data_IF_051455934477
#
_entry.id   IF_051455934477
#
_cell.length_a   1.000
_cell.length_b   1.000
_cell.length_c   1.000
_cell.angle_alpha   90.00
_cell.angle_beta   90.00
_cell.angle_gamma   90.00
#
_symmetry.space_group_name_H-M   'P 1'
#
loop_
_entity.id
_entity.type
_entity.pdbx_description
1 polymer ?
#
# COMPACT_ATOMS: atom_id res chain seq x y z
N UNK A 1 4.88 52.72 46.08
CA UNK A 1 4.89 50.99 46.39
C UNK A 1 3.96 50.46 45.98
N UNK A 2 3.27 49.98 44.16
CA UNK A 2 2.54 49.53 43.49
C UNK A 2 2.91 49.04 42.35
N UNK A 3 2.64 47.66 41.58
CA UNK A 3 3.25 47.15 40.96
C UNK A 3 4.13 46.72 41.08
N UNK A 4 3.98 44.95 41.61
CA UNK A 4 4.66 43.81 41.43
C UNK A 4 3.37 42.82 41.94
N UNK A 5 2.33 42.27 41.03
CA UNK A 5 1.41 41.38 41.10
C UNK A 5 0.91 40.89 39.96
N UNK A 6 1.48 40.66 38.81
CA UNK A 6 0.82 40.24 37.60
C UNK A 6 2.22 39.57 36.68
N UNK A 7 2.66 38.33 37.38
CA UNK A 7 3.22 37.41 36.38
C UNK A 7 2.34 36.22 36.52
N UNK A 8 1.71 35.71 37.59
CA UNK A 8 1.57 34.26 38.42
C UNK A 8 0.46 33.98 37.13
N UNK A 9 -0.01 34.40 36.28
CA UNK A 9 -1.26 34.43 35.42
C UNK A 9 -1.14 34.21 33.70
N UNK A 10 0.33 33.77 33.65
CA UNK A 10 0.47 33.95 32.23
C UNK A 10 1.35 32.41 31.69
N UNK A 11 1.46 31.32 32.73
CA UNK A 11 1.93 30.23 32.32
C UNK A 11 1.20 28.53 32.13
N UNK A 12 -0.44 29.23 31.88
CA UNK A 12 -1.53 27.84 31.79
C UNK A 12 -2.12 28.12 30.78
N UNK A 13 -1.53 28.88 29.61
CA UNK A 13 -1.90 29.02 28.17
C UNK A 13 -1.07 28.21 26.76
N UNK A 14 -0.75 27.53 27.49
CA UNK A 14 0.21 27.08 26.96
C UNK A 14 0.74 25.59 25.66
N UNK A 15 -0.98 25.30 25.73
CA UNK A 15 -1.31 23.52 25.03
C UNK A 15 -2.76 23.71 24.18
N UNK A 16 -3.08 24.83 23.80
CA UNK A 16 -3.98 24.61 22.40
C UNK A 16 -3.26 23.72 20.83
N UNK A 17 -3.04 22.32 21.82
CA UNK A 17 -2.49 21.50 20.64
C UNK A 17 -4.11 21.25 19.64
N UNK A 18 -4.05 21.29 18.36
CA UNK A 18 -5.26 21.30 17.12
C UNK A 18 -5.95 20.00 17.74
N UNK A 19 -6.77 20.08 18.55
CA UNK A 19 -7.72 18.65 18.65
C UNK A 19 -9.08 18.61 17.36
N UNK A 20 -8.45 17.98 16.49
CA UNK A 20 -9.09 17.15 14.97
C UNK A 20 -10.52 16.91 16.39
N UNK A 21 -11.04 17.15 15.85
CA UNK A 21 -12.57 16.99 17.17
C UNK A 21 -13.12 15.40 16.75
N UNK A 22 -12.31 14.83 17.13
CA UNK A 22 -13.35 13.25 17.54
C UNK A 22 -14.13 13.69 18.61
N UNK A 23 -14.17 14.81 19.29
CA UNK A 23 -15.03 14.98 20.50
C UNK A 23 -16.58 14.37 20.52
N UNK A 24 -17.05 14.04 19.19
CA UNK A 24 -18.28 13.67 18.52
C UNK A 24 -18.27 12.10 18.61
N UNK A 25 -17.63 11.41 19.58
CA UNK A 25 -17.32 10.13 19.30
C UNK A 25 -18.65 9.54 20.59
N UNK A 26 -19.37 8.10 20.24
CA UNK A 26 -20.54 7.99 21.03
C UNK A 26 -19.84 7.46 22.41
N UNK A 27 -19.17 7.34 22.24
CA UNK A 27 -18.44 6.72 23.86
C UNK A 27 -18.03 8.13 24.58
N UNK A 28 -18.00 8.80 24.18
CA UNK A 28 -17.23 10.49 24.70
C UNK A 28 -18.92 10.70 25.53
N UNK A 29 -19.63 11.10 24.81
CA UNK A 29 -21.02 11.38 24.98
C UNK A 29 -21.29 10.60 26.50
N UNK A 30 -21.52 9.17 26.24
CA UNK A 30 -22.01 8.36 27.10
C UNK A 30 -21.05 8.76 28.74
N UNK A 31 -19.52 8.54 28.58
CA UNK A 31 -18.92 9.17 29.88
C UNK A 31 -19.21 10.49 30.25
N UNK A 32 -19.64 11.61 29.43
CA UNK A 32 -19.88 12.76 29.72
C UNK A 32 -21.40 12.75 30.40
N UNK A 33 -22.09 11.64 30.50
CA UNK A 33 -23.27 12.40 31.00
C UNK A 33 -23.12 10.88 31.79
N UNK A 34 -22.62 9.72 31.94
CA UNK A 34 -22.75 8.99 33.27
C UNK A 34 -21.61 9.93 33.91
N UNK A 35 -20.75 10.90 33.55
CA UNK A 35 -20.48 11.64 34.64
C UNK A 35 -21.59 12.35 35.14
N UNK A 36 -22.49 13.62 34.83
CA UNK A 36 -23.15 13.90 35.36
C UNK A 36 -24.63 12.90 36.43
N UNK A 37 -24.76 11.71 35.52
CA UNK A 37 -25.10 10.94 36.48
C UNK A 37 -24.65 10.41 37.69
N UNK A 38 -23.37 10.27 38.04
CA UNK A 38 -22.79 10.08 39.04
C UNK A 38 -22.39 11.04 40.15
N UNK A 39 -22.90 12.31 39.48
CA UNK A 39 -22.70 14.00 40.73
C UNK A 39 -23.95 13.58 41.03
N UNK A 40 -24.90 13.57 40.27
CA UNK A 40 -26.20 14.14 40.48
C UNK A 40 -27.01 12.66 41.32
N UNK A 41 -26.01 11.61 41.54
CA UNK A 41 -26.29 10.54 42.88
C UNK A 41 -25.81 10.92 44.18
N UNK A 42 -24.48 11.45 43.40
CA UNK A 42 -23.43 12.29 44.87
C UNK A 42 -24.26 12.88 45.61
N UNK A 43 -25.05 14.07 45.12
CA UNK A 43 -25.31 15.07 45.64
C UNK A 43 -26.90 14.64 46.11
N UNK A 44 -27.70 13.47 45.93
CA UNK A 44 -28.41 13.00 46.46
C UNK A 44 -28.37 11.92 47.38
N UNK A 45 -27.16 12.01 47.81
CA UNK A 45 -26.64 10.96 49.28
C UNK A 45 -26.80 9.72 48.23
N UNK A 46 -26.81 9.21 47.32
CA UNK A 46 -26.93 7.69 46.41
C UNK A 46 -25.30 7.07 46.43
N UNK A 47 -24.95 6.79 47.04
CA UNK A 47 -23.53 6.98 47.16
C UNK A 47 -22.81 5.43 46.29
N UNK A 48 -23.82 4.38 46.59
CA UNK A 48 -23.17 3.31 45.59
C UNK A 48 -23.67 3.20 43.99
N UNK A 49 -24.48 4.20 44.04
CA UNK A 49 -25.17 4.40 42.51
C UNK A 49 -24.10 5.36 41.94
N UNK A 50 -23.92 6.26 42.36
CA UNK A 50 -22.47 6.94 42.09
C UNK A 50 -21.11 6.62 42.13
N UNK A 51 -21.17 5.55 42.58
CA UNK A 51 -20.04 4.68 42.06
C UNK A 51 -20.18 3.91 40.92
N UNK A 52 -20.94 3.54 40.65
CA UNK A 52 -21.76 2.26 39.59
C UNK A 52 -21.79 3.15 38.25
N UNK A 53 -22.24 4.56 38.24
CA UNK A 53 -21.49 5.57 37.53
C UNK A 53 -20.30 6.31 37.33
N UNK A 54 -19.97 6.21 38.18
CA UNK A 54 -18.71 6.80 38.09
C UNK A 54 -17.52 5.15 37.71
N UNK A 55 -18.04 4.28 37.65
CA UNK A 55 -17.02 3.30 36.80
C UNK A 55 -17.65 2.87 35.55
N UNK A 56 -19.00 3.03 34.90
CA UNK A 56 -19.44 3.37 33.85
C UNK A 56 -18.89 4.72 32.94
N UNK A 57 -18.59 5.87 33.57
CA UNK A 57 -18.12 6.71 32.73
C UNK A 57 -16.72 6.63 32.66
N UNK A 58 -15.90 5.99 33.66
CA UNK A 58 -14.62 5.35 33.53
C UNK A 58 -14.36 4.70 32.03
N UNK A 59 -14.93 3.50 32.32
CA UNK A 59 -15.28 2.55 31.04
C UNK A 59 -15.51 3.06 29.67
N UNK A 60 -16.70 4.08 29.96
CA UNK A 60 -16.77 4.96 28.45
C UNK A 60 -15.99 5.93 28.03
N UNK A 61 -14.89 6.05 29.07
CA UNK A 61 -14.01 7.38 28.50
C UNK A 61 -12.65 6.31 27.75
N UNK A 62 -12.76 5.23 28.65
CA UNK A 62 -11.23 4.05 27.64
C UNK A 62 -11.72 3.68 26.34
N UNK A 63 -13.45 3.33 26.54
CA UNK A 63 -13.51 2.88 24.93
C UNK A 63 -13.60 3.84 24.11
N UNK A 64 -13.08 5.20 24.52
CA UNK A 64 -13.22 6.62 23.65
C UNK A 64 -12.06 6.39 23.09
N UNK A 65 -11.27 6.81 24.58
CA UNK A 65 -9.52 7.00 24.06
C UNK A 65 -9.31 5.75 22.87
N UNK A 66 -9.17 4.59 23.04
CA UNK A 66 -9.24 3.05 22.08
C UNK A 66 -9.78 3.37 20.90
N UNK A 67 -11.18 3.53 20.86
CA UNK A 67 -12.01 4.23 19.43
C UNK A 67 -10.76 5.75 18.54
N UNK A 68 -10.90 6.15 19.53
CA UNK A 68 -10.03 7.39 18.80
C UNK A 68 -8.56 7.27 18.09
N UNK A 69 -7.72 6.11 18.78
CA UNK A 69 -6.30 5.98 18.80
C UNK A 69 -7.04 4.84 17.39
N UNK A 70 -7.73 4.19 17.32
CA UNK A 70 -7.87 3.27 16.07
C UNK A 70 -8.26 4.14 14.78
N UNK A 71 -8.84 5.49 15.20
CA UNK A 71 -9.49 6.42 14.04
C UNK A 71 -8.37 7.21 13.12
N UNK A 72 -7.30 7.95 14.32
CA UNK A 72 -5.90 8.41 13.76
C UNK A 72 -5.50 7.22 13.49
N UNK A 73 -5.03 5.95 13.72
CA UNK A 73 -4.47 4.58 13.01
C UNK A 73 -4.78 4.25 11.55
N UNK A 74 -6.13 4.69 11.60
CA UNK A 74 -6.60 4.51 10.77
C UNK A 74 -6.38 5.81 8.93
N UNK A 75 -6.53 6.74 9.72
CA UNK A 75 -6.23 8.28 8.74
C UNK A 75 -4.64 7.85 8.48
N UNK A 76 -4.13 7.60 9.39
CA UNK A 76 -2.55 7.57 8.78
C UNK A 76 -2.39 6.42 7.93
N UNK A 77 -2.75 5.13 7.88
CA UNK A 77 -2.98 4.01 7.05
C UNK A 77 -3.39 4.31 5.89
N UNK A 78 -4.54 5.01 5.44
CA UNK A 78 -5.43 6.05 4.61
C UNK A 78 -4.28 6.25 3.63
N UNK A 79 -3.77 7.30 4.41
CA UNK A 79 -2.24 8.58 3.57
C UNK A 79 -1.17 7.47 3.58
N UNK A 80 -0.56 6.73 3.84
CA UNK A 80 -0.13 5.76 3.90
C UNK A 80 -0.07 4.70 2.69
N UNK A 81 -1.09 4.21 2.55
CA UNK A 81 -1.65 3.30 1.48
C UNK A 81 -1.95 4.04 0.70
N UNK A 82 -2.23 5.47 0.30
CA UNK A 82 -2.41 6.12 -0.72
C UNK A 82 -0.73 6.42 -1.78
N UNK A 83 -0.19 7.32 -0.57
CA UNK A 83 1.69 7.33 -0.99
C UNK A 83 2.01 6.13 -1.93
N UNK A 84 1.98 4.92 -1.38
CA UNK A 84 2.35 3.74 -1.23
C UNK A 84 1.55 2.95 -2.85
N UNK A 85 0.82 3.73 -2.93
CA UNK A 85 -0.23 3.04 -4.63
C UNK A 85 0.19 3.86 -5.74
N UNK A 86 0.55 4.96 -5.16
CA UNK A 86 1.13 6.36 -6.35
C UNK A 86 2.28 6.19 -6.17
N UNK A 87 3.51 5.32 -5.20
CA UNK A 87 4.59 5.09 -5.90
C UNK A 87 4.98 3.97 -6.82
N UNK A 88 3.93 2.83 -6.40
CA UNK A 88 3.90 1.59 -6.95
C UNK A 88 3.03 2.00 -8.68
N UNK A 89 2.51 3.10 -8.76
CA UNK A 89 1.65 3.65 -9.78
C UNK A 89 2.68 4.29 -10.99
N UNK A 90 3.87 4.86 -10.14
CA UNK A 90 5.06 5.93 -10.93
C UNK A 90 6.33 4.97 -10.85
N UNK A 91 6.32 3.59 -10.23
CA UNK A 91 7.12 2.94 -10.68
C UNK A 91 6.99 1.84 -11.97
N UNK A 92 5.84 1.43 -12.12
CA UNK A 92 5.07 1.14 -13.46
C UNK A 92 5.12 1.60 -14.22
N UNK A 93 5.11 3.09 -14.60
CA UNK A 93 5.19 4.27 -15.66
C UNK A 93 6.64 4.39 -16.02
N UNK A 94 7.71 4.33 -15.11
CA UNK A 94 9.26 4.25 -14.99
C UNK A 94 9.49 2.84 -15.73
N UNK A 95 8.77 2.12 -15.87
CA UNK A 95 9.68 0.71 -16.11
C UNK A 95 9.95 0.08 -15.35
N UNK A 96 9.23 0.09 -13.89
CA UNK A 96 10.73 -0.45 -12.83
C UNK A 96 10.67 -1.87 -13.10
N UNK A 97 9.19 -2.15 -12.87
CA UNK A 97 8.93 -3.89 -13.35
C UNK A 97 10.37 -4.42 -14.36
N UNK A 98 10.97 -3.84 -14.83
CA UNK A 98 11.23 -4.18 -15.99
C UNK A 98 13.58 -3.70 -15.87
N UNK A 99 13.21 -2.50 -15.18
CA UNK A 99 14.53 -2.16 -14.78
C UNK A 99 14.80 -2.31 -12.94
N UNK A 100 13.88 -2.70 -12.44
CA UNK A 100 14.20 -2.78 -10.77
C UNK A 100 13.70 -3.64 -10.54
N UNK A 101 13.74 -5.20 -10.66
CA UNK A 101 12.39 -6.11 -10.98
C UNK A 101 11.96 -6.44 -9.60
N UNK A 102 13.19 -6.55 -8.74
CA UNK A 102 13.60 -6.89 -7.19
C UNK A 102 12.85 -5.99 -6.37
N UNK A 103 13.06 -4.69 -6.49
CA UNK A 103 12.70 -3.66 -5.86
C UNK A 103 11.17 -3.60 -6.39
N UNK A 104 10.85 -3.58 -7.44
CA UNK A 104 9.35 -3.34 -7.73
C UNK A 104 8.64 -5.25 -7.16
N UNK A 105 8.89 -6.32 -7.03
CA UNK A 105 8.46 -7.33 -6.72
C UNK A 105 8.28 -7.07 -5.42
N UNK A 106 9.27 -6.79 -4.41
CA UNK A 106 9.23 -6.45 -2.49
C UNK A 106 8.28 -5.12 -2.53
N UNK A 107 8.09 -4.35 -3.16
CA UNK A 107 6.80 -3.40 -3.41
C UNK A 107 5.63 -3.94 -3.33
N UNK A 108 5.47 -4.77 -4.53
CA UNK A 108 4.30 -5.55 -4.66
C UNK A 108 3.59 -6.64 -3.42
N UNK A 109 4.96 -7.35 -3.30
CA UNK A 109 4.78 -7.91 -1.90
C UNK A 109 4.12 -7.38 -0.91
N UNK A 110 4.74 -6.10 -0.35
CA UNK A 110 4.77 -5.49 0.74
C UNK A 110 3.06 -4.66 0.77
N UNK A 111 2.73 -4.52 -0.31
CA UNK A 111 1.28 -3.62 -1.12
C UNK A 111 0.42 -4.60 -0.68
N UNK A 112 0.84 -6.04 -0.93
CA UNK A 112 -0.58 -6.97 -0.94
C UNK A 112 -0.34 -7.40 0.69
N UNK A 113 0.59 -7.34 1.66
CA UNK A 113 0.73 -7.29 2.80
C UNK A 113 -0.09 -6.10 3.79
N UNK A 114 0.14 -5.25 3.27
CA UNK A 114 -0.56 -3.76 3.75
C UNK A 114 -1.94 -3.73 4.11
N UNK A 115 -2.68 -4.49 2.31
CA UNK A 115 -3.71 -4.60 2.23
C UNK A 115 -4.59 -5.81 3.11
N UNK A 116 -3.86 -6.76 3.38
CA UNK A 116 -4.43 -7.82 4.58
C UNK A 116 -4.60 -7.75 5.73
N UNK A 117 -3.70 -6.86 6.24
CA UNK A 117 -3.77 -6.21 7.67
C UNK A 117 -4.54 -5.21 7.84
N UNK A 118 -4.40 -4.22 6.73
CA UNK A 118 -5.62 -3.30 6.45
C UNK A 118 -7.24 -4.00 6.83
N UNK A 119 -7.55 -4.99 5.92
CA UNK A 119 -8.84 -5.68 5.86
C UNK A 119 -9.02 -6.39 7.29
N UNK A 120 -7.97 -6.32 8.33
CA UNK A 120 -7.90 -7.27 9.47
C UNK A 120 -8.20 -6.27 10.82
N UNK A 121 -8.02 -4.99 10.07
CA UNK A 121 -8.22 -3.51 10.98
C UNK A 121 -7.00 -3.28 11.55
N UNK A 122 -6.13 -3.95 11.83
CA UNK A 122 -4.57 -3.45 11.99
C UNK A 122 -3.96 -2.40 11.06
N UNK A 123 -4.40 -1.32 11.25
CA UNK A 123 -3.92 0.10 10.59
C UNK A 123 -2.29 0.29 11.24
N UNK A 124 -1.87 0.09 11.93
CA UNK A 124 -0.63 0.26 12.40
C UNK A 124 0.42 -0.98 11.61
N UNK A 125 0.23 -1.75 11.22
CA UNK A 125 0.32 -2.66 10.27
C UNK A 125 0.57 -2.39 9.43
N UNK A 126 -0.79 -1.76 8.77
CA UNK A 126 -1.03 -1.45 7.24
C UNK A 126 0.09 -0.19 7.11
N UNK A 127 0.47 0.80 8.30
CA UNK A 127 1.06 1.59 7.95
C UNK A 127 2.31 1.06 7.59
N UNK A 128 3.05 0.51 8.68
CA UNK A 128 4.11 -0.06 8.56
C UNK A 128 4.53 -0.87 6.96
N UNK A 129 3.93 -1.77 6.37
CA UNK A 129 3.99 -2.21 5.05
C UNK A 129 3.77 -1.16 4.27
N UNK A 130 2.73 -0.37 4.33
CA UNK A 130 2.78 0.86 3.36
C UNK A 130 3.84 1.50 3.46
N UNK A 131 5.16 1.91 4.50
CA UNK A 131 6.22 2.44 4.55
C UNK A 131 7.23 1.63 3.54
N UNK A 132 6.79 0.27 3.79
CA UNK A 132 7.87 -0.38 3.38
C UNK A 132 7.86 -0.47 1.71
N UNK A 133 6.65 -0.52 1.12
CA UNK A 133 6.58 0.09 -0.46
C UNK A 133 7.05 1.24 -0.70
N UNK A 134 7.61 2.46 0.29
CA UNK A 134 8.51 3.26 0.34
C UNK A 134 9.57 3.57 0.31
N UNK A 135 9.75 2.77 0.96
CA UNK A 135 11.50 2.01 1.23
C UNK A 135 11.94 1.36 -0.17
N UNK A 136 11.09 -0.01 -0.02
CA UNK A 136 11.71 -0.82 -1.24
C UNK A 136 11.87 -0.02 -2.86
N UNK A 137 11.22 1.28 -3.01
CA UNK A 137 10.85 1.67 -3.80
C UNK A 137 11.70 2.95 -3.85
N UNK A 138 12.62 3.45 -2.60
CA UNK A 138 13.17 4.61 -2.37
C UNK A 138 14.33 5.22 -3.58
N UNK A 139 15.33 4.00 -4.11
CA UNK A 139 16.35 4.09 -5.18
C UNK A 139 15.65 4.25 -6.59
N UNK A 140 14.64 3.66 -6.95
CA UNK A 140 13.77 3.72 -8.30
C UNK A 140 13.93 4.96 -8.97
N UNK A 141 14.73 5.19 -10.23
CA UNK A 141 14.70 6.31 -10.72
C UNK A 141 14.35 6.12 -12.31
N UNK A 142 13.98 7.26 -13.47
CA UNK A 142 14.01 6.74 -14.61
C UNK A 142 14.71 6.19 -15.66
N UNK A 143 14.88 5.22 -16.18
CA UNK A 143 16.38 4.48 -16.78
C UNK A 143 15.72 4.38 -18.38
N UNK A 144 16.67 5.17 -19.15
CA UNK A 144 16.63 5.23 -20.12
C UNK A 144 17.24 3.46 -21.23
N UNK A 145 16.28 2.99 -21.67
CA UNK A 145 16.41 1.28 -21.87
C UNK A 145 17.62 1.55 -22.68
N UNK A 146 18.90 0.34 -22.94
CA UNK A 146 19.81 0.43 -23.71
C UNK A 146 18.99 0.10 -24.83
N UNK A 147 19.76 0.07 -26.09
CA UNK A 147 18.98 -0.19 -27.08
C UNK A 147 19.23 -1.60 -27.77
N UNK A 148 18.30 -2.34 -27.95
CA UNK A 148 18.11 -3.88 -28.51
C UNK A 148 18.75 -3.68 -30.17
N UNK A 149 18.87 -2.79 -30.46
CA UNK A 149 19.71 -2.99 -31.89
C UNK A 149 20.28 -1.74 -32.15
N UNK A 150 21.83 -2.08 -32.67
CA UNK A 150 22.50 -1.01 -33.29
C UNK A 150 22.74 -1.07 -34.94
N UNK A 151 22.71 -0.35 -35.51
CA UNK A 151 22.95 0.09 -37.03
C UNK A 151 24.07 0.83 -37.07
N UNK A 152 24.94 -0.45 -37.77
CA UNK A 152 26.32 0.01 -38.62
C UNK A 152 26.29 1.09 -38.97
N UNK A 153 27.44 1.67 -38.02
CA UNK A 153 27.59 3.17 -39.44
C UNK A 153 28.93 3.11 -40.17
N UNK A 154 29.72 4.13 -41.00
CA UNK A 154 30.42 3.98 -41.68
C UNK A 154 31.48 3.94 -40.71
N UNK A 155 32.64 3.24 -41.54
CA UNK A 155 34.05 2.86 -40.75
C UNK A 155 34.51 3.92 -40.86
N UNK A 156 34.42 5.18 -41.39
CA UNK A 156 35.51 6.27 -41.29
C UNK A 156 34.59 7.13 -40.52
N UNK A 157 33.58 7.10 -39.91
CA UNK A 157 32.96 7.91 -39.07
C UNK A 157 33.17 7.23 -37.35
N UNK A 158 33.00 6.07 -37.18
CA UNK A 158 32.77 5.14 -36.11
C UNK A 158 33.91 3.94 -35.78
N UNK A 159 34.25 3.63 -36.99
CA UNK A 159 35.24 2.34 -36.76
C UNK A 159 34.86 1.31 -36.58
N UNK A 160 33.16 1.16 -36.80
CA UNK A 160 32.37 0.21 -36.05
C UNK A 160 33.07 -1.26 -36.69
N UNK A 161 33.24 -2.33 -35.36
CA UNK A 161 33.68 -3.72 -36.10
C UNK A 161 32.93 -4.38 -34.57
N UNK A 162 33.05 -5.75 -34.65
CA UNK A 162 31.90 -6.35 -32.92
C UNK A 162 32.99 -5.57 -32.06
N UNK A 163 33.95 -5.26 -31.83
CA UNK A 163 35.23 -5.42 -30.56
C UNK A 163 34.46 -3.59 -29.97
N UNK A 164 34.74 -2.44 -31.18
CA UNK A 164 34.42 -1.18 -30.83
C UNK A 164 32.91 -1.14 -30.77
N UNK A 165 32.20 -1.90 -31.63
CA UNK A 165 30.72 -2.08 -30.73
C UNK A 165 30.50 -2.45 -29.44
N UNK A 166 30.75 -3.58 -29.02
CA UNK A 166 30.38 -4.06 -27.62
C UNK A 166 31.46 -2.74 -26.94
N UNK A 167 32.15 -2.30 -27.05
CA UNK A 167 33.29 -1.57 -25.95
C UNK A 167 32.40 -0.06 -25.85
N UNK A 168 31.41 -0.05 -26.58
CA UNK A 168 30.05 1.69 -26.03
C UNK A 168 29.69 1.35 -24.89
N UNK A 169 29.89 2.35 -24.15
CA UNK A 169 29.33 2.66 -22.97
C UNK A 169 27.52 1.80 -22.48
N UNK A 170 27.12 2.13 -23.88
CA UNK A 170 25.37 1.75 -23.72
C UNK A 170 25.23 0.23 -24.56
N UNK A 171 25.90 -0.49 -24.93
CA UNK A 171 25.90 -1.77 -25.61
C UNK A 171 26.92 -2.93 -24.48
N UNK A 172 27.80 -2.87 -23.97
CA UNK A 172 28.79 -3.85 -23.20
C UNK A 172 29.72 -3.22 -22.19
N UNK A 173 29.72 -1.81 -22.66
CA UNK A 173 31.07 -1.29 -21.84
C UNK A 173 32.38 -1.71 -21.66
N UNK A 174 32.58 -2.94 -22.94
CA UNK A 174 33.51 -3.91 -22.48
C UNK A 174 34.00 -4.51 -24.02
N UNK A 175 34.65 -4.22 -24.58
CA UNK A 175 34.85 -4.96 -26.14
C UNK A 175 35.22 -6.42 -25.95
N UNK A 176 35.55 -6.59 -24.99
CA UNK A 176 35.30 -8.73 -25.12
C UNK A 176 34.60 -9.34 -25.35
N UNK A 177 33.21 -8.51 -25.26
CA UNK A 177 32.45 -9.40 -25.47
C UNK A 177 31.98 -9.10 -26.50
N UNK A 178 32.46 -9.07 -27.33
CA UNK A 178 32.19 -8.79 -29.04
C UNK A 178 31.66 -10.26 -29.22
N UNK A 179 32.14 -11.58 -28.57
CA UNK A 179 31.81 -12.58 -29.27
C UNK A 179 30.25 -12.42 -29.17
N UNK A 180 29.84 -11.76 -28.29
CA UNK A 180 28.23 -12.63 -27.68
C UNK A 180 27.39 -11.59 -28.75
N UNK A 181 27.92 -10.54 -29.21
CA UNK A 181 27.55 -9.49 -30.84
C UNK A 181 27.17 -10.24 -31.49
N UNK A 182 28.70 -11.23 -32.12
CA UNK A 182 28.85 -11.82 -32.90
C UNK A 182 27.88 -13.33 -33.35
N UNK A 183 27.34 -13.82 -32.36
CA UNK A 183 27.26 -15.23 -31.96
C UNK A 183 25.83 -15.03 -32.09
N UNK A 184 24.98 -13.81 -31.87
CA UNK A 184 23.73 -13.55 -31.98
C UNK A 184 22.85 -12.84 -33.15
N UNK A 185 23.94 -12.55 -34.49
CA UNK A 185 24.10 -11.82 -35.18
C UNK A 185 23.74 -13.12 -36.87
N UNK A 186 25.35 -13.78 -35.99
CA UNK A 186 26.06 -14.69 -37.11
C UNK A 186 25.15 -15.21 -38.35
N UNK A 187 24.40 -15.99 -37.80
CA UNK A 187 23.25 -16.12 -38.86
C UNK A 187 22.35 -15.08 -39.90
N UNK A 188 22.52 -14.09 -39.81
CA UNK A 188 21.86 -12.52 -40.56
C UNK A 188 23.22 -12.13 -41.28
N UNK A 189 24.52 -12.62 -41.32
CA UNK A 189 25.71 -11.99 -41.94
C UNK A 189 26.02 -12.46 -42.98
N UNK A 190 26.20 -11.69 -44.25
CA UNK A 190 26.37 -11.95 -45.78
C UNK A 190 28.01 -13.19 -45.63
N UNK A 191 28.41 -13.32 -44.68
CA UNK A 191 29.79 -14.46 -44.39
C UNK A 191 29.21 -14.52 -42.91
N UNK A 192 28.61 -15.94 -42.64
CA UNK A 192 28.64 -16.33 -41.19
C UNK A 192 30.11 -16.60 -40.89
N UNK A 193 31.04 -17.28 -41.03
CA UNK A 193 32.26 -17.70 -40.41
C UNK A 193 33.14 -16.89 -40.82
N UNK A 194 33.20 -15.16 -40.94
CA UNK A 194 33.76 -14.29 -40.74
C UNK A 194 33.11 -13.08 -39.87
N UNK A 195 34.05 -13.19 -39.07
CA UNK A 195 33.32 -11.94 -37.88
C UNK A 195 34.28 -10.31 -38.14
N UNK A 196 35.18 -10.59 -39.14
CA UNK A 196 35.27 -9.04 -39.49
C UNK A 196 34.52 -8.28 -40.38
N UNK A 197 34.06 -9.21 -41.45
CA UNK A 197 33.07 -8.54 -42.06
C UNK A 197 31.78 -8.17 -41.90
N UNK A 198 31.78 -6.56 -41.54
CA UNK A 198 30.37 -6.04 -41.28
C UNK A 198 30.25 -4.95 -42.23
N UNK A 199 28.99 -4.80 -42.73
CA UNK A 199 28.64 -3.25 -43.29
C UNK A 199 27.95 -2.57 -42.65
N UNK A 200 28.30 -1.16 -42.96
CA UNK A 200 27.11 -0.02 -42.89
C UNK A 200 25.68 -0.20 -43.25
N UNK A 201 25.06 0.37 -42.41
CA UNK A 201 23.54 -0.21 -42.40
C UNK A 201 22.67 -1.53 -41.88
N UNK A 202 23.78 -2.35 -41.51
CA UNK A 202 23.42 -3.31 -40.87
C UNK A 202 22.77 -3.30 -39.61
N UNK A 203 21.81 -3.84 -39.38
CA UNK A 203 20.82 -3.75 -38.36
C UNK A 203 20.67 -5.45 -37.49
N UNK A 204 21.91 -5.02 -36.28
CA UNK A 204 22.91 -6.18 -35.37
C UNK A 204 22.15 -5.79 -34.05
N UNK A 205 21.48 -6.92 -33.45
CA UNK A 205 20.78 -7.53 -32.17
C UNK A 205 21.70 -7.49 -31.08
N UNK A 206 21.40 -6.74 -29.91
CA UNK A 206 22.23 -6.66 -28.70
C UNK A 206 22.11 -7.80 -27.76
N UNK A 207 22.18 -8.99 -27.72
CA UNK A 207 21.47 -10.07 -26.54
C UNK A 207 21.97 -9.40 -25.35
N UNK A 208 20.66 -9.91 -24.42
CA UNK A 208 20.80 -9.55 -23.02
C UNK A 208 21.71 -10.57 -22.55
N UNK A 209 22.65 -10.07 -21.91
CA UNK A 209 24.15 -10.69 -20.86
C UNK A 209 23.99 -10.95 -19.72
N UNK A 210 23.54 -9.77 -18.78
CA UNK A 210 23.00 -9.75 -17.49
C UNK A 210 21.45 -9.70 -17.28
N UNK A 211 20.41 -10.17 -18.15
CA UNK A 211 18.89 -9.86 -18.02
C UNK A 211 19.11 -8.72 -18.33
N UNK A 212 19.71 -7.86 -18.24
CA UNK A 212 19.16 -6.28 -18.69
C UNK A 212 18.01 -5.92 -19.91
N UNK A 213 17.15 -5.14 -19.25
CA UNK A 213 16.16 -4.33 -20.29
C UNK A 213 16.86 -3.90 -21.30
N UNK A 214 16.37 -4.28 -22.90
CA UNK A 214 16.74 -3.65 -24.38
C UNK A 214 15.93 -2.91 -24.48
N UNK A 215 15.40 -2.45 -25.51
CA UNK A 215 14.38 -2.09 -26.63
C UNK A 215 15.03 -0.90 -27.60
N UNK A 216 14.04 -1.23 -28.91
CA UNK A 216 14.48 -0.44 -30.08
C UNK A 216 16.14 -0.55 -30.91
N UNK A 217 15.75 1.16 -31.14
CA UNK A 217 17.06 0.92 -32.34
C UNK A 217 17.89 2.11 -31.75
N UNK A 218 19.10 1.95 -31.71
CA UNK A 218 20.33 2.94 -31.45
C UNK A 218 20.07 4.27 -32.10
N UNK A 219 20.02 5.66 -30.98
CA UNK A 219 19.68 6.55 -31.44
C UNK A 219 21.07 7.82 -30.99
N UNK A 220 21.83 8.26 -31.93
CA UNK A 220 23.12 8.88 -31.56
C UNK A 220 22.48 10.51 -30.79
N UNK A 221 21.27 10.55 -30.84
CA UNK A 221 20.45 12.02 -30.38
C UNK A 221 20.09 11.56 -28.93
N UNK A 222 19.86 10.25 -28.55
CA UNK A 222 19.53 10.16 -26.91
C UNK A 222 20.61 9.68 -26.70
N UNK A 223 20.84 10.37 -25.13
CA UNK A 223 21.74 9.48 -24.02
C UNK A 223 21.26 8.94 -23.49
N UNK A 224 21.85 7.43 -23.37
CA UNK A 224 21.59 6.33 -22.71
C UNK A 224 22.38 6.24 -21.27
N UNK A 225 21.75 5.66 -20.35
CA UNK A 225 22.66 4.85 -19.36
C UNK A 225 23.75 4.22 -19.50
N UNK A 226 24.74 3.99 -18.97
CA UNK A 226 26.09 3.09 -19.04
C UNK A 226 25.83 1.51 -18.67
N UNK A 227 25.44 0.60 -19.59
CA UNK A 227 25.43 -1.00 -19.28
C UNK A 227 26.19 -1.29 -17.57
N UNK A 228 27.18 -0.96 -17.59
CA UNK A 228 27.63 -1.20 -16.02
C UNK A 228 26.81 -0.95 -14.64
N UNK A 229 25.72 0.91 -15.14
CA UNK A 229 24.88 1.00 -14.25
C UNK A 229 23.44 0.09 -14.28
N UNK A 230 23.62 0.46 -15.34
CA UNK A 230 21.77 -0.81 -15.72
C UNK A 230 22.16 -2.19 -15.53
N UNK A 231 23.44 -2.70 -15.35
CA UNK A 231 23.78 -3.95 -14.66
C UNK A 231 23.45 -4.21 -13.10
N UNK A 232 24.24 -2.97 -12.42
CA UNK A 232 24.24 -2.65 -11.07
C UNK A 232 23.15 -2.33 -10.43
N UNK A 233 22.29 -2.16 -10.93
CA UNK A 233 20.45 -1.99 -10.78
C UNK A 233 19.88 -2.80 -10.62
N UNK A 234 20.48 -4.27 -11.07
CA UNK A 234 19.64 -5.88 -11.35
C UNK A 234 20.83 -6.42 -10.64
N UNK A 235 20.08 -7.32 -9.37
CA UNK A 235 21.21 -8.10 -8.97
C UNK A 235 20.83 -9.41 -9.81
N UNK A 236 22.21 -10.54 -9.85
CA UNK A 236 22.35 -11.20 -10.98
C UNK A 236 21.40 -12.19 -10.54
N UNK A 237 20.55 -12.84 -11.49
CA UNK A 237 19.64 -13.71 -10.76
C UNK A 237 20.01 -15.42 -10.39
N UNK A 238 21.54 -15.36 -10.10
CA UNK A 238 22.55 -16.31 -9.05
C UNK A 238 21.79 -16.45 -7.81
N UNK A 239 20.77 -16.60 -7.50
CA UNK A 239 20.17 -16.49 -6.05
C UNK A 239 19.02 -17.66 -6.32
N UNK A 240 19.47 -19.23 -5.79
CA UNK A 240 18.63 -19.94 -5.35
C UNK A 240 17.09 -19.04 -4.78
N UNK A 241 16.66 -19.57 -4.55
CA UNK A 241 15.25 -19.18 -3.96
C UNK A 241 15.54 -18.67 -2.03
N UNK A 242 15.76 -17.68 -1.73
CA UNK A 242 15.54 -17.38 -0.11
C UNK A 242 14.28 -18.25 0.38
N UNK A 243 14.52 -19.04 0.72
CA UNK A 243 13.23 -19.72 2.05
C UNK A 243 13.11 -18.55 2.50
N UNK A 244 11.57 -17.70 2.88
CA UNK A 244 11.37 -17.06 3.25
C UNK A 244 10.43 -17.79 4.37
N UNK A 245 11.26 -17.59 5.25
CA UNK A 245 11.04 -17.83 6.46
C UNK A 245 9.84 -17.56 7.12
N UNK A 246 8.22 -18.67 6.66
CA UNK A 246 7.19 -18.52 7.47
C UNK A 246 7.19 -18.48 8.80
N UNK A 247 6.76 -16.71 9.58
CA UNK A 247 6.69 -16.93 10.87
C UNK A 247 5.60 -17.72 10.96
N UNK A 248 5.58 -18.62 11.39
CA UNK A 248 4.17 -19.50 12.05
C UNK A 248 3.75 -18.69 13.38
N UNK A 249 2.77 -18.17 13.32
CA UNK A 249 1.78 -17.30 14.52
C UNK A 249 1.95 -18.82 16.01
N UNK A 250 2.85 -18.58 16.98
CA UNK A 250 2.97 -19.28 18.15
C UNK A 250 1.63 -20.01 18.69
N UNK A 251 0.75 -20.49 18.43
CA UNK A 251 -0.37 -21.09 19.08
C UNK A 251 0.02 -20.82 20.45
N UNK A 252 -1.09 -20.98 21.46
CA UNK A 252 -1.20 -20.79 22.72
C UNK A 252 -0.92 -22.40 23.19
N UNK A 253 0.36 -23.08 24.15
CA UNK A 253 0.40 -23.83 24.96
C UNK A 253 -0.89 -23.84 25.89
N UNK A 254 -1.67 -24.05 25.91
CA UNK A 254 -2.40 -23.92 27.35
C UNK A 254 -2.41 -25.53 28.20
N UNK A 255 -1.98 -25.48 29.21
CA UNK A 255 -1.12 -26.54 30.00
C UNK A 255 -2.44 -26.84 31.21
N UNK A 256 -3.55 -28.02 30.68
CA UNK A 256 -4.45 -28.20 31.69
C UNK A 256 -4.12 -28.55 32.97
N UNK A 257 -4.21 -28.58 34.21
CA UNK A 257 -4.31 -29.62 35.38
C UNK A 257 -5.67 -29.18 36.15
N UNK A 258 -6.60 -29.96 36.87
CA UNK A 258 -7.57 -29.30 37.47
C UNK A 258 -7.60 -29.33 39.16
N UNK A 259 -8.60 -28.44 38.94
CA UNK A 259 -9.19 -28.79 40.62
C UNK A 259 -10.73 -28.85 40.72
N UNK A 260 -11.63 -29.47 41.18
CA UNK A 260 -12.85 -29.80 41.49
C UNK A 260 -13.89 -28.70 41.78
N UNK A 261 -15.11 -28.91 41.31
CA UNK A 261 -16.01 -28.99 42.00
C UNK A 261 -16.54 -27.87 43.03
N UNK A 262 -17.75 -27.07 42.75
CA UNK A 262 -18.83 -27.06 43.65
C UNK A 262 -20.23 -26.96 42.54
N UNK A 263 -21.74 -27.56 42.99
CA UNK A 263 -22.58 -27.15 42.38
C UNK A 263 -23.26 -26.83 43.19
N UNK A 264 -24.12 -25.74 42.46
CA UNK A 264 -25.77 -25.52 43.36
C UNK A 264 -26.35 -25.10 42.22
N UNK A 265 -26.82 -25.17 42.33
CA UNK A 265 -28.99 -25.32 41.55
C UNK A 265 -29.21 -24.04 42.23
N UNK A 266 -30.69 -22.85 41.77
CA UNK A 266 -31.09 -22.61 41.09
C UNK A 266 -31.16 -21.67 40.27
N UNK A 267 -32.32 -21.04 39.55
CA UNK A 267 -33.25 -21.49 38.52
C UNK A 267 -33.82 -20.58 37.69
N UNK A 268 -34.57 -21.24 36.99
CA UNK A 268 -35.55 -20.25 35.80
C UNK A 268 -36.85 -20.92 36.17
N UNK A 269 -37.99 -20.14 35.22
CA UNK A 269 -38.08 -18.95 34.83
C UNK A 269 -38.96 -18.03 35.33
N UNK A 270 -39.47 -16.99 35.10
CA UNK A 270 -40.43 -15.97 35.33
C UNK A 270 -41.00 -15.41 34.12
N UNK A 271 -42.14 -15.59 33.47
CA UNK A 271 -43.02 -14.92 32.09
C UNK A 271 -43.32 -13.50 32.15
N UNK A 272 -43.40 -12.88 31.12
CA UNK A 272 -43.85 -11.62 30.89
C UNK A 272 -44.96 -12.12 29.27
N UNK A 273 -46.40 -11.51 29.27
CA UNK A 273 -47.25 -12.53 28.09
C UNK A 273 -47.07 -11.15 27.15
N UNK A 274 -47.37 -11.23 25.81
CA UNK A 274 -47.44 -10.47 24.98
C UNK A 274 -48.71 -10.20 24.73
N UNK A 275 -48.84 -8.70 24.67
CA UNK A 275 -49.64 -7.88 24.72
C UNK A 275 -50.56 -7.97 22.93
N UNK A 276 -51.98 -8.28 22.78
CA UNK A 276 -52.70 -7.94 21.36
C UNK A 276 -52.65 -6.75 20.72
N UNK A 277 -52.60 -7.20 19.32
CA UNK A 277 -53.53 -6.09 18.42
C UNK A 277 -54.93 -5.78 18.68
N UNK A 278 -54.63 -4.23 17.82
CA UNK A 278 -55.67 -3.57 17.55
C UNK A 278 -55.90 -3.26 16.13
N UNK A 279 -56.79 -3.13 14.91
CA UNK A 279 -56.56 -3.13 13.62
C UNK A 279 -57.16 -1.47 13.37
N UNK A 280 -56.16 -0.90 12.32
CA UNK A 280 -56.87 -1.19 10.89
C UNK A 280 -56.15 -0.32 9.70
N UNK A 281 -56.77 -1.32 8.71
CA UNK A 281 -56.90 -0.74 7.05
C UNK A 281 -55.66 0.20 6.45
N UNK A 282 -55.32 -0.85 5.19
CA UNK A 282 -54.34 -0.12 3.96
C UNK A 282 -54.08 -1.21 3.13
N UNK A 283 -55.19 -1.76 2.49
CA UNK A 283 -55.30 -2.56 1.20
C UNK A 283 -54.20 -2.51 0.08
N UNK A 284 -53.12 -3.38 -0.15
CA UNK A 284 -52.70 -3.37 -1.38
C UNK A 284 -52.71 -4.82 -2.34
N UNK A 285 -53.71 -4.28 -3.75
CA UNK A 285 -54.02 -5.54 -4.52
C UNK A 285 -53.52 -4.63 -6.14
N UNK A 286 -52.72 -5.07 -6.53
CA UNK A 286 -51.80 -5.62 -8.30
C UNK A 286 -52.51 -5.73 -9.47
N UNK A 287 -51.47 -5.14 -10.26
CA UNK A 287 -51.63 -6.05 -11.84
C UNK A 287 -52.29 -5.18 -12.96
N UNK A 288 -51.63 -4.46 -13.45
CA UNK A 288 -51.34 -4.77 -15.02
C UNK A 288 -52.87 -4.83 -16.06
N UNK A 289 -52.92 -4.13 -16.92
CA UNK A 289 -53.00 -4.50 -18.31
C UNK A 289 -52.57 -2.72 -19.38
N UNK A 290 -51.84 -3.25 -20.08
CA UNK A 290 -52.32 -2.45 -21.41
C UNK A 290 -52.86 -3.06 -22.34
N UNK A 291 -53.16 -2.41 -23.44
CA UNK A 291 -52.73 -1.34 -24.92
C UNK A 291 -53.33 -0.72 -25.25
N UNK A 292 -53.14 0.31 -25.86
CA UNK A 292 -53.52 0.71 -26.85
C UNK A 292 -52.72 2.21 -27.56
N UNK A 293 -52.13 2.63 -29.13
CA UNK A 293 -52.54 3.65 -29.24
C UNK A 293 -52.93 4.26 -30.85
N UNK A 294 -52.58 5.57 -31.24
CA UNK A 294 -52.11 6.18 -31.11
C UNK A 294 -52.78 7.72 -31.79
N UNK A 295 -51.91 8.78 -31.94
CA UNK A 295 -52.59 9.88 -32.68
C UNK A 295 -53.43 11.05 -31.74
N UNK A 296 -53.59 12.28 -31.63
CA UNK A 296 -53.11 13.14 -33.63
C UNK A 296 -52.19 14.32 -32.85
N UNK A 297 -51.89 14.88 -33.84
CA UNK A 297 -51.05 16.28 -33.96
C UNK A 297 -51.11 17.46 -33.48
N UNK A 298 -50.10 18.61 -33.25
CA UNK A 298 -50.09 19.97 -33.15
C UNK A 298 -50.10 20.28 -32.10
N UNK A 299 -49.29 22.28 -31.16
CA UNK A 299 -48.80 23.13 -32.34
C UNK A 299 -47.26 23.25 -31.36
N UNK A 300 -46.80 24.19 -32.56
CA UNK A 300 -46.24 25.60 -32.64
C UNK A 300 -44.85 25.39 -32.02
#
# INVERSE_FOLDING_TARGET
MKKVLFVAAALLAGSAVFSVSYKNNTYQKLADEYTKKAQNALDAGEYELSVEYSQKAEENAALSQAYIKKMLAKAEADKAMKKASDRIAFAKKISADRNFPMAYSAAEQAYASAKDVYAKEDYVAATDYANQVLAALADIREVTPLPEYYVVRPWAETKDCYWNISGRTYVYNNPLLWENLYQANKQSMPKPNDPNLIHPGMKMKIPSITGEYREGVYNPAKKYDTYSAVASSRPVVNAKPAEAKSAEPKASEAKAEPAKAEQKSAAAPEKAEPAKTEQKQGASLISNSAPASPSVSDAK
#
